data_IF_087815916086
#
_entry.id   IF_087815916086
#
_cell.length_a   1.000
_cell.length_b   1.000
_cell.length_c   1.000
_cell.angle_alpha   90.00
_cell.angle_beta   90.00
_cell.angle_gamma   90.00
#
_symmetry.space_group_name_H-M   'P 1'
#
loop_
_entity.id
_entity.type
_entity.pdbx_description
1 polymer ?
#
# COMPACT_ATOMS: atom_id res chain seq x y z
N UNK A 1 15.76 8.76 12.84
CA UNK A 1 15.56 7.46 13.27
C UNK A 1 14.87 6.93 11.99
N UNK A 2 14.86 5.75 11.66
CA UNK A 2 14.11 5.21 10.66
C UNK A 2 12.53 4.70 11.07
N UNK A 3 11.74 5.21 10.29
CA UNK A 3 10.56 4.87 10.15
C UNK A 3 9.52 5.69 10.75
N UNK A 4 9.33 6.71 10.39
CA UNK A 4 8.10 7.51 10.84
C UNK A 4 6.51 6.92 10.01
N UNK A 5 5.51 7.39 10.21
CA UNK A 5 4.90 7.49 9.00
C UNK A 5 5.20 8.69 8.37
N UNK A 6 5.46 9.70 8.65
CA UNK A 6 5.75 11.42 8.65
C UNK A 6 6.34 11.72 6.85
N UNK A 7 6.93 10.77 6.32
CA UNK A 7 7.29 10.28 4.79
C UNK A 7 6.16 11.11 3.95
N UNK A 8 5.18 10.43 4.19
CA UNK A 8 3.90 10.35 3.19
C UNK A 8 2.74 11.75 4.09
N UNK A 9 2.57 11.62 5.15
CA UNK A 9 1.71 12.39 6.50
C UNK A 9 1.59 13.94 6.37
N UNK A 10 2.63 14.93 6.09
CA UNK A 10 2.69 15.93 6.58
C UNK A 10 2.40 16.64 5.30
N UNK A 11 1.34 17.71 4.82
CA UNK A 11 1.08 17.92 3.58
C UNK A 11 1.19 17.63 2.54
N UNK A 12 1.53 16.16 2.04
CA UNK A 12 2.11 15.21 1.23
C UNK A 12 0.55 14.14 1.20
N UNK A 13 0.33 13.96 -0.11
CA UNK A 13 -0.16 12.65 -0.73
C UNK A 13 0.33 12.03 -1.72
N UNK A 14 0.08 10.48 -1.95
CA UNK A 14 0.45 10.01 -3.38
C UNK A 14 -0.94 9.76 -4.18
N UNK A 15 -0.69 10.27 -5.39
CA UNK A 15 -1.79 10.11 -5.94
C UNK A 15 -1.90 8.57 -6.80
N UNK A 16 -2.24 7.60 -6.01
CA UNK A 16 -2.55 6.11 -5.95
C UNK A 16 -3.52 5.83 -7.36
N UNK A 17 -4.47 6.74 -8.15
CA UNK A 17 -4.67 5.96 -9.25
C UNK A 17 -3.45 6.37 -10.45
N UNK A 18 -2.93 7.53 -10.24
CA UNK A 18 -1.99 7.42 -11.45
C UNK A 18 -0.86 6.53 -10.90
N UNK A 19 -0.31 6.40 -9.56
CA UNK A 19 0.44 4.99 -9.64
C UNK A 19 0.04 3.51 -10.28
N UNK A 20 -1.38 2.96 -9.56
CA UNK A 20 -1.90 2.33 -10.83
C UNK A 20 -1.46 2.24 -12.59
N UNK A 21 -2.37 3.31 -12.86
CA UNK A 21 -2.35 3.28 -14.18
C UNK A 21 -0.82 3.15 -14.65
N UNK A 22 0.58 3.97 -14.24
CA UNK A 22 1.93 3.44 -14.37
C UNK A 22 2.25 2.45 -14.11
N UNK A 23 1.87 1.62 -13.28
CA UNK A 23 1.88 0.14 -12.69
C UNK A 23 1.67 -0.76 -14.40
N UNK A 24 0.81 -0.47 -14.67
CA UNK A 24 -0.19 -1.08 -15.65
C UNK A 24 0.48 -0.80 -17.13
N UNK A 25 0.60 0.53 -17.19
CA UNK A 25 1.63 0.86 -18.69
C UNK A 25 3.10 0.68 -18.43
N UNK A 26 3.66 0.29 -17.71
CA UNK A 26 4.68 -0.44 -17.73
C UNK A 26 4.74 -1.70 -17.41
N UNK A 27 3.71 -2.36 -17.50
CA UNK A 27 3.52 -3.75 -17.22
C UNK A 27 4.59 -4.88 -15.83
N UNK A 28 4.38 -3.82 -15.13
CA UNK A 28 4.83 -4.54 -13.91
C UNK A 28 4.44 -5.66 -13.50
N UNK A 29 5.27 -6.71 -12.79
CA UNK A 29 4.08 -7.89 -12.37
C UNK A 29 3.54 -8.24 -11.10
N UNK A 30 2.49 -8.55 -10.91
CA UNK A 30 1.97 -8.61 -9.63
C UNK A 30 2.79 -9.71 -8.52
N UNK A 31 3.20 -9.53 -7.55
CA UNK A 31 4.06 -10.37 -6.64
C UNK A 31 3.03 -10.96 -5.67
N UNK A 32 3.14 -11.79 -5.02
CA UNK A 32 2.62 -12.18 -3.88
C UNK A 32 3.54 -12.15 -2.49
N UNK A 33 2.96 -11.18 -1.52
CA UNK A 33 4.21 -10.46 -0.66
C UNK A 33 3.49 -10.89 0.64
N UNK A 34 4.58 -11.13 1.74
CA UNK A 34 4.05 -12.21 2.89
C UNK A 34 3.27 -10.55 3.77
N UNK A 35 2.77 -10.88 4.19
CA UNK A 35 1.69 -9.68 4.81
C UNK A 35 2.79 -9.29 5.78
N UNK A 36 3.44 -10.23 6.82
CA UNK A 36 4.42 -10.05 7.47
C UNK A 36 5.75 -8.72 7.32
N UNK A 37 5.54 -8.89 5.58
CA UNK A 37 6.80 -8.06 5.44
C UNK A 37 6.39 -6.67 4.99
N UNK A 38 5.09 -6.42 5.33
CA UNK A 38 4.84 -5.09 5.18
C UNK A 38 4.11 -4.12 6.09
N UNK A 39 4.51 -3.07 5.97
CA UNK A 39 4.09 -2.04 7.01
C UNK A 39 3.24 -1.02 7.03
N UNK A 40 1.92 -1.05 7.58
CA UNK A 40 0.48 -0.31 7.27
C UNK A 40 0.24 0.07 8.00
N UNK A 41 -0.48 1.62 8.28
CA UNK A 41 -1.05 2.37 9.46
C UNK A 41 -2.13 1.17 9.83
N UNK A 42 -2.46 1.54 11.23
CA UNK A 42 -3.09 0.34 11.95
C UNK A 42 -4.98 0.27 11.20
N UNK A 43 -5.28 -0.62 10.86
CA UNK A 43 -6.66 -0.79 10.47
C UNK A 43 -7.87 -0.69 11.30
N UNK A 44 -7.85 -0.47 12.46
CA UNK A 44 -8.71 -0.51 13.28
C UNK A 44 -10.09 0.74 12.94
N UNK A 45 -9.63 1.36 12.04
CA UNK A 45 -10.29 2.79 11.95
C UNK A 45 -11.40 2.06 10.53
N UNK A 46 -10.92 0.45 10.19
CA UNK A 46 -12.16 0.66 8.38
C UNK A 46 -13.09 0.43 9.38
N UNK A 47 -14.09 0.50 8.46
CA UNK A 47 -15.91 0.07 9.05
C UNK A 47 -15.83 -1.38 8.12
N UNK A 48 -16.14 -2.18 8.78
CA UNK A 48 -15.91 -4.17 8.33
C UNK A 48 -17.53 -3.52 7.28
N UNK A 49 -18.66 -3.40 7.50
CA UNK A 49 -19.58 -2.95 6.79
C UNK A 49 -19.86 -1.98 5.65
N UNK A 50 -18.57 -1.16 5.49
CA UNK A 50 -18.71 -0.14 4.21
C UNK A 50 -18.56 -0.66 2.87
N UNK A 51 -19.03 -0.05 2.38
CA UNK A 51 -18.79 -0.44 0.65
C UNK A 51 -17.28 -1.05 0.11
N UNK A 52 -16.57 -0.15 0.43
CA UNK A 52 -15.04 -0.17 0.33
C UNK A 52 -14.41 -1.62 0.75
N UNK A 53 -15.09 -2.27 2.11
CA UNK A 53 -14.56 -3.28 2.44
C UNK A 53 -15.28 -4.47 2.04
N UNK A 54 -16.42 -4.19 2.11
CA UNK A 54 -17.34 -5.74 1.37
C UNK A 54 -17.05 -5.72 0.00
N UNK A 55 -16.96 -4.64 -0.37
CA UNK A 55 -16.34 -5.25 -2.29
C UNK A 55 -14.81 -4.83 -2.57
N UNK A 56 -14.10 -5.28 -1.58
CA UNK A 56 -12.89 -4.70 -1.81
C UNK A 56 -12.18 -6.66 -2.44
N UNK A 57 -12.06 -7.06 -3.79
CA UNK A 57 -11.54 -7.32 -4.43
C UNK A 57 -9.85 -8.03 -3.97
N UNK A 58 -9.50 -8.83 -3.48
CA UNK A 58 -8.57 -9.76 -2.94
C UNK A 58 -7.51 -10.06 -4.13
N UNK A 59 -8.14 -10.37 -5.29
CA UNK A 59 -7.77 -11.01 -6.43
C UNK A 59 -6.95 -9.97 -7.78
N UNK A 60 -7.44 -8.35 -7.17
CA UNK A 60 -6.81 -7.41 -7.71
C UNK A 60 -5.30 -6.79 -6.35
N UNK A 61 -4.56 -6.13 -7.56
CA UNK A 61 -2.96 -5.72 -6.36
C UNK A 61 -3.56 -4.35 -5.84
N UNK A 62 -2.68 -4.48 -4.83
CA UNK A 62 -2.78 -3.57 -3.51
C UNK A 62 -1.16 -2.60 -4.55
N UNK A 63 -0.51 -1.45 -3.95
CA UNK A 63 0.66 -1.25 -4.27
C UNK A 63 1.45 -0.96 -2.95
N UNK A 64 2.61 -1.54 -2.46
CA UNK A 64 3.69 -1.44 -1.75
C UNK A 64 5.00 -0.47 -2.24
N UNK A 65 5.90 0.10 -1.05
CA UNK A 65 6.66 0.44 -1.91
C UNK A 65 7.76 -0.03 -1.32
N UNK A 66 9.14 -0.75 -1.68
CA UNK A 66 9.68 -1.15 -1.57
C UNK A 66 11.25 -0.30 -0.79
N UNK A 67 11.84 -0.34 0.47
CA UNK A 67 12.52 0.27 0.98
C UNK A 67 12.28 2.05 1.40
N UNK A 68 11.05 2.35 1.63
CA UNK A 68 10.34 3.30 2.28
C UNK A 68 10.40 3.38 3.51
N UNK A 69 11.24 4.34 4.26
CA UNK A 69 11.34 4.40 5.52
C UNK A 69 9.67 3.84 6.57
N UNK A 70 9.74 3.55 7.12
CA UNK A 70 8.92 3.02 8.10
C UNK A 70 8.82 3.15 9.67
N UNK A 71 8.21 2.93 10.53
CA UNK A 71 8.20 2.76 12.01
C UNK A 71 8.29 1.07 12.45
N UNK A 72 7.48 0.48 11.20
CA UNK A 72 7.54 -1.23 11.43
C UNK A 72 8.93 -1.72 11.19
N UNK A 73 10.08 -0.81 10.77
CA UNK A 73 11.17 -1.10 9.97
C UNK A 73 11.50 -2.10 8.95
N UNK A 74 9.79 -2.28 8.01
CA UNK A 74 9.67 -3.71 7.45
C UNK A 74 10.21 -3.28 5.96
N UNK A 75 9.86 -4.34 4.93
CA UNK A 75 10.56 -4.22 3.62
C UNK A 75 10.20 -3.76 2.79
N UNK A 76 9.20 -3.57 2.94
CA UNK A 76 7.85 -2.81 2.09
C UNK A 76 6.87 -1.57 3.23
N UNK A 77 6.36 -0.53 2.25
CA UNK A 77 5.23 0.22 3.16
C UNK A 77 4.10 0.05 2.17
N UNK A 78 3.11 -0.01 2.24
CA UNK A 78 2.12 -0.40 1.71
C UNK A 78 1.47 1.13 1.58
N UNK A 79 0.98 1.73 0.11
CA UNK A 79 0.52 2.89 -0.46
C UNK A 79 -0.64 3.04 -0.56
N UNK A 80 -1.40 1.95 -1.12
CA UNK A 80 -2.52 2.10 -1.38
C UNK A 80 -2.75 0.63 -0.99
N UNK A 81 -4.53 0.16 -1.03
CA UNK A 81 -5.10 -0.78 -1.07
C UNK A 81 -5.23 -1.59 0.89
N UNK A 82 -5.51 -0.81 1.59
CA UNK A 82 -5.56 -1.06 2.92
C UNK A 82 -7.23 -1.93 2.72
N UNK A 83 -8.33 -1.86 2.78
CA UNK A 83 -9.28 -2.58 2.62
C UNK A 83 -8.96 -4.00 2.13
N UNK A 84 -7.96 -4.04 0.82
CA UNK A 84 -7.91 -5.44 0.43
C UNK A 84 -6.89 -6.35 1.40
N UNK A 85 -5.75 -5.45 2.41
CA UNK A 85 -5.17 -5.97 2.83
C UNK A 85 -6.11 -6.34 4.55
N UNK A 86 -7.20 -5.95 4.84
CA UNK A 86 -7.49 -6.17 6.06
C UNK A 86 -8.78 -7.20 5.83
N UNK A 87 -9.09 -7.34 4.58
CA UNK A 87 -10.19 -8.23 3.91
C UNK A 87 -9.09 -9.40 4.12
N UNK A 88 -8.06 -9.80 3.51
CA UNK A 88 -6.88 -10.82 3.51
C UNK A 88 -6.68 -10.73 4.58
N UNK A 89 -6.13 -10.59 5.71
CA UNK A 89 -6.01 -10.71 7.29
C UNK A 89 -7.30 -11.30 7.73
N UNK A 90 -8.32 -11.29 7.38
CA UNK A 90 -9.54 -11.23 8.48
C UNK A 90 -9.64 -12.82 7.50
N UNK A 91 -9.64 -13.02 6.36
CA UNK A 91 -9.45 -13.97 5.60
C UNK A 91 -8.23 -15.71 5.78
N UNK A 92 -7.60 -14.78 6.73
CA UNK A 92 -6.56 -15.61 7.13
C UNK A 92 -5.35 -15.94 6.14
N UNK A 93 -5.45 -14.98 4.89
CA UNK A 93 -4.11 -15.10 4.15
C UNK A 93 -2.69 -14.88 4.67
N UNK A 94 -2.14 -15.60 4.06
CA UNK A 94 -0.59 -14.88 4.74
C UNK A 94 -0.03 -14.06 3.71
N UNK A 95 -0.33 -13.91 2.57
CA UNK A 95 0.43 -13.35 1.43
C UNK A 95 -0.98 -12.46 0.65
N UNK A 96 -0.57 -11.37 0.34
CA UNK A 96 -1.58 -10.10 -0.28
C UNK A 96 -0.68 -10.20 -1.99
N UNK A 97 -1.35 -10.10 -3.13
CA UNK A 97 -0.93 -9.50 -4.46
C UNK A 97 -0.84 -8.42 -4.50
N UNK A 98 0.40 -7.96 -4.82
CA UNK A 98 1.11 -6.01 -4.65
C UNK A 98 1.57 -5.79 -6.09
N UNK A 99 1.91 -4.72 -6.80
CA UNK A 99 2.53 -3.96 -7.52
C UNK A 99 3.96 -3.35 -6.31
N UNK A 100 5.33 -3.99 -6.70
CA UNK A 100 6.28 -3.72 -5.87
C UNK A 100 6.55 -2.07 -6.54
N UNK A 101 6.74 -1.28 -6.12
CA UNK A 101 7.35 0.18 -6.64
C UNK A 101 8.60 0.52 -5.80
N UNK A 102 9.82 0.90 -6.88
CA UNK A 102 11.06 1.41 -6.18
C UNK A 102 10.60 3.08 -5.85
N UNK A 103 11.42 3.30 -4.66
CA UNK A 103 11.08 4.98 -3.87
C UNK A 103 11.11 5.95 -5.25
N UNK A 104 12.16 5.96 -5.66
CA UNK A 104 12.14 6.51 -7.30
C UNK A 104 11.11 7.08 -8.04
N UNK A 105 10.29 5.86 -8.46
CA UNK A 105 8.81 5.52 -8.69
C UNK A 105 7.65 6.49 -7.92
N UNK A 106 7.83 5.84 -6.81
CA UNK A 106 6.76 6.09 -5.76
C UNK A 106 7.01 8.17 -5.48
N UNK A 107 8.10 8.32 -5.40
CA UNK A 107 7.88 9.85 -5.47
C UNK A 107 7.82 10.63 -6.38
N UNK A 108 7.73 9.96 -7.52
CA UNK A 108 7.42 10.88 -8.48
C UNK A 108 5.55 11.28 -8.58
N UNK A 109 5.21 10.59 -7.59
CA UNK A 109 3.30 10.52 -7.66
C UNK A 109 3.10 10.99 -6.28
N UNK A 110 3.93 11.64 -5.37
CA UNK A 110 3.74 12.17 -4.35
C UNK A 110 3.58 13.41 -4.67
N UNK A 111 2.16 14.57 -4.57
CA UNK A 111 1.99 15.48 -3.66
C UNK A 111 2.04 16.60 -3.02
N UNK A 112 2.61 17.88 -2.84
CA UNK A 112 2.45 18.50 -2.00
C UNK A 112 1.09 19.21 -1.54
N UNK A 113 0.24 19.32 -0.51
CA UNK A 113 -0.91 19.75 0.28
C UNK A 113 -0.38 21.29 0.66
N UNK A 114 -0.36 22.25 -0.59
CA UNK A 114 -0.28 23.50 -0.23
C UNK A 114 -1.34 24.80 0.51
#
# INVERSE_FOLDING_TARGET
>A
MDGDWSVLDVNTYIDCQNLYNYAKAKKYKIHNVSIEHIAYKPLDGINLDSPRYIYANISLPAIVCEGMSNPLNKRYRLLDGRHRLLKSINNQECYIKTYILKQTDCFKFIKDLQ
#
